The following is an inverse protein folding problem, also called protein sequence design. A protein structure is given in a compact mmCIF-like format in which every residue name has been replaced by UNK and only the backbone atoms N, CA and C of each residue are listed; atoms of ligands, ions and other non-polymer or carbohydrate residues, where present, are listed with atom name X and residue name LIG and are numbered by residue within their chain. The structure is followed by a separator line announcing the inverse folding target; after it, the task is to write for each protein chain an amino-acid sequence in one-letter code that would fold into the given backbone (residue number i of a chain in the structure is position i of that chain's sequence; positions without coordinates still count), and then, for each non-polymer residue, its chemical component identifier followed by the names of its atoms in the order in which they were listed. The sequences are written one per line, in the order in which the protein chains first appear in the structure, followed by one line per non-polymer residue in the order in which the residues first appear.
data_IF_512796490335
#
_entry.id   IF_512796490335
#
_cell.length_a   1.000
_cell.length_b   1.000
_cell.length_c   1.000
_cell.angle_alpha   90.00
_cell.angle_beta   90.00
_cell.angle_gamma   90.00
#
_symmetry.space_group_name_H-M   'P 1'
#
loop_
_entity.id
_entity.type
_entity.pdbx_description
1 polymer ?
#
# COMPACT_ATOMS: atom_id res chain seq x y z
N UNK A 1 13.63 21.77 2.57
CA UNK A 1 14.51 21.25 1.85
C UNK A 1 14.42 20.20 0.87
N UNK A 2 15.41 20.12 -0.26
CA UNK A 2 15.81 18.31 -0.90
C UNK A 2 15.42 17.12 -0.41
N UNK A 3 15.21 16.11 -0.69
CA UNK A 3 14.93 14.98 0.13
C UNK A 3 16.72 14.29 -0.06
N UNK A 4 17.76 14.41 1.07
CA UNK A 4 18.78 13.29 0.64
C UNK A 4 18.73 12.19 1.33
N UNK A 5 18.79 11.04 0.48
CA UNK A 5 18.60 9.92 1.37
C UNK A 5 20.09 9.35 2.11
N UNK A 6 20.88 10.18 2.01
CA UNK A 6 22.80 9.57 2.82
C UNK A 6 21.92 10.52 4.16
N UNK A 7 21.26 11.45 4.47
CA UNK A 7 20.88 11.84 6.43
C UNK A 7 20.30 10.39 6.68
N UNK A 8 20.19 9.67 5.94
CA UNK A 8 19.30 8.10 6.74
C UNK A 8 20.70 7.78 7.61
N UNK A 9 21.64 8.15 7.14
CA UNK A 9 22.98 7.62 8.00
C UNK A 9 23.17 8.03 9.03
N UNK A 10 22.80 9.54 9.30
CA UNK A 10 23.12 10.12 10.20
C UNK A 10 22.70 9.62 11.68
N UNK A 11 22.80 9.90 13.14
CA UNK A 11 22.08 9.98 14.03
C UNK A 11 20.75 10.49 13.90
N UNK A 12 19.58 10.70 14.70
CA UNK A 12 18.27 10.52 14.24
C UNK A 12 18.04 12.41 15.33
N UNK A 13 18.90 12.83 15.47
CA UNK A 13 19.06 14.02 16.71
C UNK A 13 19.68 14.72 15.71
N UNK A 14 20.32 14.30 14.54
CA UNK A 14 21.40 15.13 13.94
C UNK A 14 20.88 15.54 11.95
N UNK A 15 20.03 14.32 11.84
CA UNK A 15 19.19 14.87 10.28
C UNK A 15 18.00 15.24 10.59
N UNK A 16 17.97 16.04 9.41
CA UNK A 16 16.19 16.61 9.56
C UNK A 16 15.51 16.09 9.54
N UNK A 17 13.86 16.01 9.76
CA UNK A 17 12.81 16.16 9.62
C UNK A 17 12.79 15.50 8.43
N UNK A 18 11.77 14.66 8.08
CA UNK A 18 11.79 13.95 7.09
C UNK A 18 10.00 13.29 7.01
N UNK A 19 9.43 14.11 5.72
CA UNK A 19 8.37 13.87 5.56
C UNK A 19 8.21 12.89 4.18
N UNK A 20 7.50 11.68 3.75
CA UNK A 20 7.10 11.53 2.55
C UNK A 20 5.50 11.52 2.55
N UNK A 21 4.94 12.51 1.53
CA UNK A 21 3.93 12.73 1.03
C UNK A 21 3.24 11.99 -0.28
N UNK A 22 2.32 10.79 0.08
CA UNK A 22 1.83 9.77 -1.15
C UNK A 22 0.20 10.69 -2.02
N UNK A 23 0.31 11.07 -3.04
CA UNK A 23 -0.76 11.00 -4.05
C UNK A 23 -1.55 9.49 -4.38
N UNK A 24 -2.43 9.62 -3.81
CA UNK A 24 -3.19 8.18 -3.79
C UNK A 24 -4.19 8.39 -4.87
N UNK A 25 -4.47 9.15 -5.84
CA UNK A 25 -5.95 8.90 -6.99
C UNK A 25 -4.87 7.69 -8.05
N UNK A 26 -5.70 7.37 -9.21
CA UNK A 26 -5.54 6.40 -9.84
C UNK A 26 -5.24 7.24 -11.10
N UNK A 27 -5.96 8.57 -11.00
CA UNK A 27 -4.97 9.13 -13.05
C UNK A 27 -3.82 8.92 -13.14
N UNK A 28 -3.67 8.78 -14.26
CA UNK A 28 -2.44 9.42 -15.12
C UNK A 28 -2.24 10.46 -15.44
N UNK A 29 -1.06 10.67 -15.72
CA UNK A 29 -0.83 12.02 -16.12
C UNK A 29 -0.26 11.67 -17.77
N UNK A 30 -0.90 12.14 -18.93
CA UNK A 30 -0.84 12.18 -20.05
C UNK A 30 -1.59 10.57 -20.48
N UNK A 31 -2.59 10.27 -19.98
CA UNK A 31 -3.38 9.37 -20.57
C UNK A 31 -4.89 9.46 -19.97
N UNK A 32 -5.94 8.54 -20.48
CA UNK A 32 -6.99 8.36 -19.73
C UNK A 32 -6.82 8.52 -18.21
N UNK A 33 -7.78 9.43 -17.33
CA UNK A 33 -8.66 10.43 -18.32
C UNK A 33 -8.68 11.83 -18.84
N UNK A 34 -7.52 12.25 -19.20
CA UNK A 34 -6.86 13.38 -19.91
C UNK A 34 -6.95 14.70 -19.07
N UNK A 35 -7.04 14.87 -17.45
CA UNK A 35 -6.93 15.66 -16.70
C UNK A 35 -5.62 14.97 -15.61
N UNK A 36 -5.37 16.14 -14.91
CA UNK A 36 -4.76 15.72 -13.92
C UNK A 36 -5.49 15.46 -12.44
N UNK A 37 -5.11 15.01 -11.28
CA UNK A 37 -5.53 14.62 -10.32
C UNK A 37 -5.65 15.74 -8.82
N UNK A 38 -7.03 15.78 -8.43
CA UNK A 38 -6.99 16.27 -7.12
C UNK A 38 -5.91 16.21 -6.23
N UNK A 39 -5.81 14.73 -6.12
CA UNK A 39 -4.69 14.47 -5.18
C UNK A 39 -3.32 14.72 -5.10
N UNK A 40 -3.02 14.35 -6.76
CA UNK A 40 -1.77 15.62 -7.30
C UNK A 40 -1.74 17.03 -6.71
N UNK A 41 -2.76 17.84 -7.18
CA UNK A 41 -2.53 19.42 -6.58
C UNK A 41 -2.59 19.35 -5.22
N UNK A 42 -3.20 18.28 -4.50
CA UNK A 42 -3.24 18.80 -2.64
C UNK A 42 -1.51 18.23 -2.15
N UNK A 43 -1.05 17.42 -2.68
CA UNK A 43 0.59 17.22 -2.64
C UNK A 43 1.05 18.02 -2.47
N UNK A 44 1.54 18.61 -4.01
CA UNK A 44 2.28 20.05 -4.56
C UNK A 44 1.89 20.77 -3.09
N UNK A 45 0.65 21.73 -3.17
CA UNK A 45 0.09 22.45 -1.83
C UNK A 45 0.80 22.15 -0.53
N UNK A 46 0.35 21.07 -0.27
CA UNK A 46 0.99 20.11 1.20
C UNK A 46 2.55 20.45 0.82
N UNK A 47 3.21 19.94 -0.28
CA UNK A 47 4.40 20.06 -0.07
C UNK A 47 5.43 21.57 0.20
N UNK A 48 4.39 22.53 -0.20
CA UNK A 48 4.91 23.87 -0.22
C UNK A 48 4.08 24.48 1.23
N UNK A 49 3.54 24.43 1.83
CA UNK A 49 3.40 24.45 3.19
C UNK A 49 4.01 23.81 4.17
N UNK A 50 4.48 22.50 3.94
CA UNK A 50 5.17 22.24 4.76
C UNK A 50 5.97 22.88 5.59
N UNK A 51 7.10 22.67 6.63
CA UNK A 51 8.35 23.78 7.20
C UNK A 51 9.65 22.91 6.27
N UNK A 52 10.11 24.81 5.58
CA UNK A 52 11.02 24.23 4.46
C UNK A 52 12.28 23.58 4.67
N UNK A 53 12.77 23.91 6.45
CA UNK A 53 13.98 22.94 6.60
C UNK A 53 13.36 21.25 6.94
N UNK A 54 12.07 21.05 6.63
CA UNK A 54 12.28 19.26 6.57
C UNK A 54 12.92 18.54 5.20
N UNK A 55 13.05 17.93 5.00
CA UNK A 55 12.67 16.94 4.04
C UNK A 55 11.30 16.31 3.44
N UNK A 56 11.00 17.18 2.54
CA UNK A 56 9.56 17.05 1.84
C UNK A 56 9.97 15.97 0.42
N UNK A 57 9.48 14.83 0.91
CA UNK A 57 9.83 13.40 -0.11
C UNK A 57 8.05 13.47 -0.58
N UNK A 58 7.87 13.46 -2.23
CA UNK A 58 6.70 13.18 -2.36
C UNK A 58 6.46 12.43 -3.64
N UNK A 59 5.28 11.38 -3.83
CA UNK A 59 5.30 10.65 -5.16
C UNK A 59 4.12 10.63 -5.57
N UNK A 60 3.16 10.41 -6.36
CA UNK A 60 2.04 10.45 -7.16
C UNK A 60 1.76 8.28 -7.53
N UNK A 61 1.14 8.03 -6.82
CA UNK A 61 0.59 6.55 -7.30
C UNK A 61 0.06 6.43 -8.67
N UNK A 62 -1.08 7.85 -9.01
CA UNK A 62 -1.14 7.51 -10.04
C UNK A 62 -0.52 7.36 -11.58
N UNK A 63 0.75 7.81 -11.25
CA UNK A 63 1.62 7.80 -12.17
C UNK A 63 1.84 8.67 -13.15
N UNK A 64 2.66 8.65 -13.80
CA UNK A 64 3.30 9.20 -15.27
C UNK A 64 2.74 8.15 -16.16
N UNK A 65 1.84 7.94 -17.57
CA UNK A 65 1.85 7.09 -18.56
C UNK A 65 2.72 6.18 -18.94
N UNK A 66 2.89 4.97 -18.74
CA UNK A 66 3.81 3.95 -19.43
C UNK A 66 4.97 3.65 -17.88
N UNK A 67 4.82 4.09 -16.72
CA UNK A 67 5.61 3.63 -15.97
C UNK A 67 5.19 2.24 -15.27
N UNK A 68 5.80 1.55 -14.63
CA UNK A 68 5.29 0.14 -14.28
C UNK A 68 4.32 0.37 -12.93
N UNK A 69 3.17 -0.40 -12.92
CA UNK A 69 1.97 -0.81 -12.04
C UNK A 69 3.06 -1.57 -10.53
N UNK A 70 2.52 -0.95 -9.91
CA UNK A 70 2.55 -1.55 -8.41
C UNK A 70 2.25 -3.38 -8.33
N UNK A 71 2.96 -4.05 -8.30
CA UNK A 71 2.06 -5.65 -8.28
C UNK A 71 1.93 -5.99 -6.98
N UNK A 72 0.85 -7.06 -7.25
CA UNK A 72 -0.24 -7.45 -5.87
C UNK A 72 0.84 -8.02 -4.94
N UNK A 73 0.67 -8.38 -3.89
CA UNK A 73 0.64 -8.98 -3.08
C UNK A 73 0.81 -10.73 -3.14
N UNK A 74 1.87 -11.37 -3.33
CA UNK A 74 2.07 -12.69 -3.38
C UNK A 74 1.14 -13.61 -2.22
N UNK A 75 0.27 -12.91 -1.35
CA UNK A 75 0.37 -13.29 -0.06
C UNK A 75 1.21 -14.32 0.99
N UNK A 76 2.49 -14.41 0.98
CA UNK A 76 3.31 -15.06 1.48
C UNK A 76 3.12 -15.13 2.86
N UNK A 77 2.55 -14.02 3.87
CA UNK A 77 2.12 -14.29 4.83
C UNK A 77 1.14 -15.02 5.43
N UNK A 78 0.24 -15.74 4.15
CA UNK A 78 -0.63 -16.85 4.53
C UNK A 78 -0.28 -18.06 4.24
N UNK A 79 0.97 -18.49 4.41
CA UNK A 79 2.01 -19.83 4.39
C UNK A 79 2.53 -19.45 5.99
N UNK A 80 2.91 -18.43 6.03
CA UNK A 80 3.73 -18.02 7.11
C UNK A 80 4.73 -16.60 7.45
N UNK A 81 4.45 -16.05 8.10
CA UNK A 81 4.81 -15.03 8.27
C UNK A 81 6.72 -14.60 8.13
N UNK A 82 7.53 -16.16 8.82
CA UNK A 82 8.67 -15.74 8.35
C UNK A 82 9.02 -15.88 6.87
N UNK A 83 8.32 -16.45 6.12
CA UNK A 83 8.08 -16.39 4.22
C UNK A 83 8.01 -15.25 3.73
N UNK A 84 7.15 -14.00 4.82
CA UNK A 84 6.97 -12.67 3.85
C UNK A 84 8.11 -11.79 4.55
N UNK A 85 9.10 -11.75 3.45
CA UNK A 85 10.29 -11.03 3.80
C UNK A 85 10.03 -9.79 3.61
N UNK A 86 10.73 -8.79 4.62
CA UNK A 86 10.80 -7.63 4.21
C UNK A 86 12.16 -6.94 4.71
N UNK A 87 12.73 -5.50 3.50
CA UNK A 87 11.81 -5.19 2.99
C UNK A 87 10.97 -6.24 1.58
N UNK A 88 10.26 -6.19 0.94
CA UNK A 88 8.88 -7.76 0.07
C UNK A 88 10.28 -8.36 -0.72
N UNK A 89 10.59 -9.55 -0.71
CA UNK A 89 11.52 -9.78 -2.08
C UNK A 89 10.26 -10.81 -3.05
N UNK A 90 9.29 -10.58 -3.26
CA UNK A 90 8.52 -11.27 -4.28
C UNK A 90 8.86 -10.53 -5.55
N UNK A 91 9.44 -9.62 -5.63
CA UNK A 91 9.70 -8.11 -7.16
C UNK A 91 10.77 -8.03 -6.81
N UNK A 92 11.83 -7.19 -7.76
CA UNK A 92 12.85 -6.88 -7.55
C UNK A 92 12.86 -5.10 -8.78
N UNK A 93 13.80 -4.17 -8.08
CA UNK A 93 13.84 -3.37 -8.98
C UNK A 93 14.89 -3.40 -10.44
N UNK A 94 14.10 -2.53 -11.54
CA UNK A 94 14.36 -2.88 -13.08
C UNK A 94 14.13 -4.59 -13.95
N UNK A 95 13.03 -5.01 -12.84
CA UNK A 95 12.76 -6.48 -13.74
C UNK A 95 11.96 -6.23 -15.53
N UNK A 96 12.49 -6.99 -15.95
CA UNK A 96 11.59 -6.88 -17.56
C UNK A 96 10.69 -7.59 -17.59
N UNK A 97 10.50 -8.76 -16.80
CA UNK A 97 9.24 -9.66 -17.21
C UNK A 97 8.34 -9.30 -16.00
N UNK A 98 8.45 -8.81 -14.90
CA UNK A 98 7.70 -8.77 -13.69
C UNK A 98 7.87 -6.84 -13.22
N UNK A 99 7.67 -6.17 -13.72
CA UNK A 99 8.35 -4.24 -13.69
C UNK A 99 7.36 -4.25 -12.45
N UNK A 100 7.45 -3.91 -11.33
CA UNK A 100 6.75 -3.39 -9.95
C UNK A 100 7.73 -2.35 -9.80
N UNK A 101 6.37 -1.13 -9.81
CA UNK A 101 7.03 0.37 -9.43
C UNK A 101 7.37 0.53 -7.77
N UNK A 102 6.68 -0.43 -7.14
CA UNK A 102 7.18 0.03 -5.80
C UNK A 102 8.82 -0.01 -5.25
N UNK A 103 9.20 -1.19 -6.11
CA UNK A 103 10.78 -1.32 -6.32
C UNK A 103 11.99 -0.60 -7.44
N UNK A 104 11.05 -0.09 -8.25
CA UNK A 104 11.67 1.35 -9.29
C UNK A 104 11.57 2.36 -8.72
N UNK A 105 10.60 2.96 -7.73
CA UNK A 105 10.86 3.88 -6.71
C UNK A 105 11.14 3.99 -5.52
N UNK A 106 11.83 2.84 -4.98
CA UNK A 106 12.81 2.56 -3.97
C UNK A 106 11.57 3.01 -2.94
N UNK A 107 10.18 2.56 -2.74
CA UNK A 107 9.47 3.02 -1.75
C UNK A 107 9.57 1.99 -0.62
N UNK A 108 10.27 1.33 -0.47
CA UNK A 108 10.32 1.06 0.97
C UNK A 108 11.46 1.17 1.72
N UNK A 109 12.69 2.11 1.33
CA UNK A 109 13.40 2.92 2.13
C UNK A 109 13.02 4.35 2.26
N UNK A 110 12.04 4.77 1.42
CA UNK A 110 11.26 5.87 1.07
C UNK A 110 10.52 6.04 2.90
N UNK A 111 9.99 5.28 2.52
CA UNK A 111 8.77 4.75 3.88
C UNK A 111 9.78 4.47 5.23
N UNK A 112 11.29 4.00 5.19
CA UNK A 112 11.74 3.61 6.26
C UNK A 112 12.36 4.99 6.61
N UNK A 113 12.87 5.79 5.62
CA UNK A 113 13.59 7.55 6.01
C UNK A 113 12.49 8.21 6.04
N UNK A 114 10.93 8.29 6.36
CA UNK A 114 10.28 9.37 6.82
C UNK A 114 10.21 9.16 8.11
N UNK A 115 10.07 10.36 8.84
CA UNK A 115 9.91 9.96 10.33
C UNK A 115 7.43 10.06 10.47
N UNK A 116 7.48 10.81 9.28
CA UNK A 116 5.31 10.55 9.29
C UNK A 116 5.44 10.52 7.39
N UNK A 117 3.99 10.14 7.26
CA UNK A 117 3.63 9.72 5.98
C UNK A 117 2.13 10.81 6.25
N UNK A 118 2.40 11.04 5.25
CA UNK A 118 0.56 11.99 4.54
C UNK A 118 0.25 11.41 3.81
N UNK A 119 -0.78 10.79 3.30
CA UNK A 119 -1.64 10.33 2.48
C UNK A 119 -3.05 10.80 2.25
N UNK A 120 -2.67 11.09 0.96
CA UNK A 120 -4.04 12.16 0.10
C UNK A 120 -4.59 11.08 -1.18
N UNK A 121 -5.52 11.17 -1.17
CA UNK A 121 -6.01 10.17 -2.30
C UNK A 121 -8.58 10.60 -2.10
N UNK A 122 -8.57 10.29 -3.15
CA UNK A 122 -10.33 9.94 -3.57
C UNK A 122 -10.58 8.75 -2.74
N UNK A 123 -11.83 8.55 -2.34
CA UNK A 123 -12.54 7.31 -2.32
C UNK A 123 -13.14 6.84 -3.47
N UNK A 124 -12.75 5.63 -4.20
CA UNK A 124 -13.19 4.94 -5.07
C UNK A 124 -14.28 3.66 -4.80
N UNK A 125 -15.60 4.07 -4.94
CA UNK A 125 -16.46 2.71 -4.47
C UNK A 125 -16.39 2.23 -3.12
N UNK A 126 -16.68 3.34 -2.06
CA UNK A 126 -16.40 3.24 -0.36
C UNK A 126 -14.88 2.45 0.00
N UNK A 127 -14.15 2.53 -0.66
CA UNK A 127 -12.71 2.30 -0.39
C UNK A 127 -11.09 3.30 -1.20
N UNK A 128 -10.15 2.87 -0.78
CA UNK A 128 -9.29 3.57 -1.11
C UNK A 128 -8.93 3.29 -2.77
N UNK A 129 -7.70 3.87 -3.85
CA UNK A 129 -7.61 3.53 -4.77
C UNK A 129 -7.21 2.55 -4.70
N UNK A 130 -7.32 1.48 -6.12
CA UNK A 130 -6.49 0.61 -6.13
C UNK A 130 -4.84 0.17 -6.19
N UNK A 131 -4.66 1.31 -6.77
CA UNK A 131 -2.57 1.66 -6.13
C UNK A 131 -2.52 1.72 -5.04
N UNK A 132 -3.08 2.34 -4.42
CA UNK A 132 -3.13 3.30 -3.00
C UNK A 132 -2.93 1.58 -2.17
N UNK A 133 -4.30 0.97 -2.41
CA UNK A 133 -4.12 -0.31 -1.58
C UNK A 133 -3.03 -1.79 -2.05
N UNK A 134 -3.02 -1.21 -3.36
CA UNK A 134 -1.75 -2.10 -3.48
C UNK A 134 -0.24 -2.08 -2.97
N UNK A 135 -0.12 -0.91 -2.50
CA UNK A 135 0.89 -0.70 -1.78
C UNK A 135 1.22 -0.70 -0.69
N UNK A 136 -0.18 -0.65 0.19
CA UNK A 136 -0.28 -1.33 1.38
C UNK A 136 -0.56 -2.78 1.46
N UNK A 137 -1.02 -3.89 0.33
CA UNK A 137 -0.66 -4.74 0.07
C UNK A 137 0.42 -5.26 0.49
N UNK A 138 1.53 -4.85 -0.34
CA UNK A 138 2.74 -5.20 -0.68
C UNK A 138 3.31 -4.63 1.00
N UNK A 139 2.85 -3.65 2.18
CA UNK A 139 3.70 -3.63 2.93
C UNK A 139 2.94 -4.74 4.58
N UNK A 140 2.49 -5.44 3.84
CA UNK A 140 1.96 -6.62 5.39
C UNK A 140 3.26 -7.07 5.76
N UNK A 141 4.16 -6.86 5.29
CA UNK A 141 5.68 -7.07 5.69
C UNK A 141 6.31 -6.57 6.84
N UNK A 142 5.74 -4.88 6.70
CA UNK A 142 6.52 -4.18 7.86
C UNK A 142 6.30 -4.90 9.50
N UNK A 143 4.84 -5.64 9.29
CA UNK A 143 4.67 -6.15 10.74
C UNK A 143 5.46 -7.68 10.79
N UNK A 144 6.07 -7.73 11.65
CA UNK A 144 6.63 -9.33 11.50
C UNK A 144 7.49 -10.06 10.46
N UNK A 145 7.78 -9.27 9.38
CA UNK A 145 7.82 -10.09 7.99
C UNK A 145 9.70 -10.32 8.74
N UNK A 146 9.97 -11.16 7.51
CA UNK A 146 11.62 -11.68 7.76
C UNK A 146 12.54 -10.87 7.23
N UNK A 147 13.59 -10.28 7.74
CA UNK A 147 14.33 -9.44 7.86
C UNK A 147 15.64 -10.40 7.34
N UNK A 148 15.55 -11.55 7.65
CA UNK A 148 16.82 -12.45 6.98
C UNK A 148 16.27 -13.84 6.11
N UNK A 149 15.72 -13.14 5.09
CA UNK A 149 15.65 -14.10 3.44
C UNK A 149 16.66 -15.73 3.58
N UNK A 150 17.92 -15.71 3.94
CA UNK A 150 18.93 -16.73 3.58
C UNK A 150 18.59 -17.70 4.70
N UNK A 151 17.72 -17.45 5.80
CA UNK A 151 17.62 -18.19 7.36
C UNK A 151 16.04 -19.73 6.29
N UNK A 152 15.50 -18.88 5.26
CA UNK A 152 14.67 -19.58 4.45
C UNK A 152 15.42 -20.10 3.44
N UNK A 153 16.25 -20.26 2.81
CA UNK A 153 16.95 -20.49 1.33
C UNK A 153 15.78 -19.48 0.02
N UNK A 154 15.32 -18.58 0.53
CA UNK A 154 14.53 -17.96 -0.86
C UNK A 154 13.30 -18.68 -1.27
N UNK A 155 11.79 -18.08 -0.58
CA UNK A 155 10.82 -18.64 -0.69
C UNK A 155 10.62 -20.33 -0.34
N UNK A 156 11.54 -20.50 0.10
CA UNK A 156 11.37 -22.17 0.58
C UNK A 156 10.17 -22.00 1.95
N UNK A 157 8.79 -22.85 1.59
CA UNK A 157 7.62 -22.83 3.02
C UNK A 157 7.88 -23.63 3.60
N UNK A 158 8.67 -24.93 3.85
CA UNK A 158 9.27 -25.48 4.79
C UNK A 158 10.24 -25.00 5.62
N UNK A 159 10.80 -24.27 5.40
CA UNK A 159 11.91 -23.35 6.19
C UNK A 159 11.00 -22.17 6.54
N UNK A 160 10.39 -21.62 6.16
CA UNK A 160 9.57 -20.85 7.05
C UNK A 160 8.75 -20.90 7.76
N UNK A 161 7.70 -22.21 7.83
CA UNK A 161 6.93 -22.80 8.61
C UNK A 161 7.96 -23.42 9.80
N UNK A 162 9.15 -23.76 9.63
CA UNK A 162 10.07 -24.17 10.83
C UNK A 162 10.60 -23.18 11.33
N UNK A 163 10.87 -21.67 10.39
CA UNK A 163 11.53 -20.70 11.44
C UNK A 163 10.40 -20.06 12.32
N UNK A 164 9.66 -19.70 11.79
CA UNK A 164 8.38 -19.21 12.31
C UNK A 164 7.85 -20.31 13.61
N UNK A 165 8.19 -21.08 14.32
CA UNK A 165 8.30 -21.88 15.25
C UNK A 165 9.45 -22.24 16.12
N UNK A 166 10.74 -21.77 15.72
CA UNK A 166 11.49 -21.38 16.42
C UNK A 166 12.03 -19.77 17.53
N UNK A 167 12.53 -20.27 18.48
CA UNK A 167 12.64 -19.34 19.41
C UNK A 167 13.60 -18.16 18.68
N UNK A 168 14.54 -18.56 17.53
CA UNK A 168 15.12 -17.26 17.17
C UNK A 168 14.08 -16.49 16.40
N UNK A 169 13.25 -16.70 16.25
CA UNK A 169 11.82 -15.88 15.54
C UNK A 169 11.31 -14.50 16.21
N UNK A 170 11.54 -15.46 17.50
CA UNK A 170 11.05 -13.52 18.84
C UNK A 170 11.69 -12.47 18.32
N UNK A 171 12.70 -12.92 17.90
CA UNK A 171 14.41 -11.70 17.98
C UNK A 171 13.75 -11.07 16.56
N UNK A 172 13.43 -12.04 15.68
CA UNK A 172 13.31 -11.66 14.18
C UNK A 172 12.23 -10.44 13.96
N UNK A 173 11.12 -11.10 14.10
CA UNK A 173 9.65 -10.89 14.14
C UNK A 173 9.04 -9.43 14.45
N UNK A 174 9.91 -8.00 14.24
CA UNK A 174 9.48 -6.88 15.16
C UNK A 174 8.26 -6.08 13.65
N UNK A 175 8.27 -5.04 14.44
CA UNK A 175 7.29 -4.24 13.40
C UNK A 175 8.77 -2.82 13.40
N UNK A 176 8.35 -3.25 11.88
CA UNK A 176 9.95 -2.62 11.07
C UNK A 176 9.64 -0.98 10.46
N UNK A 177 8.60 -1.02 11.18
CA UNK A 177 8.60 0.76 10.99
C UNK A 177 7.72 1.34 12.27
N UNK A 178 7.90 0.72 13.31
CA UNK A 178 7.48 0.98 14.16
C UNK A 178 7.66 3.06 15.02
N UNK A 179 6.78 3.56 15.85
CA UNK A 179 7.27 4.62 15.84
C UNK A 179 6.66 5.69 15.14
N UNK A 180 6.70 5.67 13.43
CA UNK A 180 6.28 6.57 12.78
C UNK A 180 4.63 7.30 13.10
N UNK A 181 4.48 8.42 12.45
CA UNK A 181 3.16 8.84 12.23
C UNK A 181 2.70 8.90 10.55
N UNK A 182 1.40 8.56 10.53
CA UNK A 182 0.31 8.64 9.55
C UNK A 182 -0.63 9.39 9.48
N UNK A 183 -0.76 10.42 8.78
CA UNK A 183 -2.08 10.85 8.19
C UNK A 183 -2.75 10.53 6.64
N UNK A 184 -4.52 10.58 7.02
CA UNK A 184 -5.31 10.26 6.05
C UNK A 184 -5.64 12.02 5.66
N UNK A 185 -5.44 11.84 4.37
CA UNK A 185 -6.69 13.05 3.89
C UNK A 185 -7.57 12.25 2.68
N UNK A 186 -8.70 12.04 3.05
CA UNK A 186 -9.36 11.80 2.07
C UNK A 186 -10.33 12.16 1.40
N UNK A 187 -11.25 12.56 0.40
CA UNK A 187 -11.91 13.07 -0.18
C UNK A 187 -13.34 12.70 -1.41
N UNK A 188 -14.19 12.71 -1.29
CA UNK A 188 -14.95 11.77 -2.78
C UNK A 188 -16.44 13.08 -2.50
N UNK A 189 -17.07 12.73 -3.65
CA UNK A 189 -18.24 13.53 -4.29
C UNK A 189 -19.21 12.89 -4.03
N UNK A 190 -19.35 12.26 -3.28
CA UNK A 190 -21.24 12.00 -2.30
C UNK A 190 -21.83 11.38 -3.64
N UNK A 191 -21.41 11.02 -4.86
CA UNK A 191 -22.21 10.38 -5.99
C UNK A 191 -22.67 11.40 -6.83
N UNK A 192 -21.90 12.56 -6.73
CA UNK A 192 -22.08 14.06 -7.78
C UNK A 192 -23.41 14.19 -7.75
N UNK A 193 -24.25 14.31 -8.93
CA UNK A 193 -25.58 14.77 -9.29
C UNK A 193 -25.92 13.17 -9.44
N UNK A 194 -25.97 12.34 -9.32
CA UNK A 194 -26.54 10.73 -9.21
C UNK A 194 -27.62 10.74 -7.51
N UNK A 195 -27.20 11.33 -7.35
CA UNK A 195 -28.48 10.68 -5.67
C UNK A 195 -29.79 11.78 -6.42
N UNK A 196 -30.68 11.14 -6.01
CA UNK A 196 -32.49 11.59 -5.75
C UNK A 196 -32.84 12.07 -4.25
N UNK A 197 -34.13 12.51 -4.19
CA UNK A 197 -34.32 13.05 -2.39
C UNK A 197 -34.10 12.18 -1.61
N UNK A 198 -34.29 10.75 -2.08
CA UNK A 198 -34.57 9.72 -0.77
C UNK A 198 -33.18 9.13 -0.94
N UNK A 199 -31.99 9.70 -1.10
CA UNK A 199 -30.37 9.35 -1.13
C UNK A 199 -30.45 8.40 -2.14
N UNK A 200 -31.30 8.36 -2.71
CA UNK A 200 -30.59 6.56 -3.68
C UNK A 200 -30.02 7.51 -5.10
N UNK A 201 -29.04 6.39 -5.76
CA UNK A 201 -28.68 6.26 -6.93
C UNK A 201 -29.78 6.47 -8.31
N UNK A 202 -30.12 7.63 -8.63
CA UNK A 202 -31.09 7.96 -10.02
C UNK A 202 -31.25 6.91 -10.69
N UNK A 203 -30.09 6.21 -10.86
CA UNK A 203 -30.25 5.12 -12.21
C UNK A 203 -30.68 3.61 -11.75
N UNK A 204 -30.89 3.64 -9.95
CA UNK A 204 -30.93 2.25 -9.66
C UNK A 204 -32.49 1.91 -10.05
N UNK A 205 -32.65 1.18 -10.97
CA UNK A 205 -33.92 0.38 -11.34
C UNK A 205 -34.80 -0.44 -9.86
N UNK A 206 -33.54 -1.10 -9.17
CA UNK A 206 -34.03 -1.52 -7.78
C UNK A 206 -34.04 -0.84 -6.87
N UNK A 207 -34.54 0.11 -6.41
CA UNK A 207 -34.53 1.07 -5.56
C UNK A 207 -34.10 0.19 -4.17
N UNK A 208 -34.64 -0.69 -3.66
CA UNK A 208 -34.88 -1.26 -2.27
C UNK A 208 -33.58 -2.04 -2.21
N UNK A 209 -32.93 -2.19 -3.05
CA UNK A 209 -30.82 -2.54 -3.20
C UNK A 209 -30.57 -2.35 -2.31
N UNK A 210 -30.58 -0.61 -1.99
CA UNK A 210 -29.89 0.42 -1.96
C UNK A 210 -30.89 1.15 -0.88
N UNK A 211 -30.16 0.97 0.30
CA UNK A 211 -30.95 1.59 1.91
C UNK A 211 -29.63 1.97 2.51
N UNK A 212 -29.92 3.63 2.31
CA UNK A 212 -28.88 4.45 2.71
C UNK A 212 -28.74 4.39 3.66
N UNK A 213 -29.77 4.09 4.77
CA UNK A 213 -29.18 3.80 6.08
C UNK A 213 -28.29 2.59 6.64
N UNK A 214 -28.00 1.35 5.49
CA UNK A 214 -27.21 0.90 6.07
C UNK A 214 -26.04 1.10 5.12
N UNK A 215 -25.97 2.11 4.53
CA UNK A 215 -24.54 2.06 4.35
C UNK A 215 -23.10 2.05 4.85
N UNK A 216 -22.19 1.93 4.17
CA UNK A 216 -21.14 0.81 5.43
C UNK A 216 -20.70 2.05 5.93
N UNK A 217 -20.65 3.03 6.35
CA UNK A 217 -19.98 4.20 7.03
C UNK A 217 -21.00 5.44 7.58
N UNK A 218 -20.94 5.95 8.39
CA UNK A 218 -21.54 7.23 9.18
C UNK A 218 -20.28 8.04 8.56
N UNK A 219 -19.29 8.00 8.84
CA UNK A 219 -18.16 9.07 8.45
C UNK A 219 -17.41 8.64 7.22
N UNK A 220 -17.28 9.17 6.27
CA UNK A 220 -17.31 8.77 5.02
C UNK A 220 -15.08 8.51 5.10
N UNK A 221 -14.68 9.13 5.62
CA UNK A 221 -13.07 8.79 6.16
C UNK A 221 -12.76 7.01 6.55
N UNK A 222 -13.94 6.38 6.81
CA UNK A 222 -14.03 4.91 7.18
C UNK A 222 -13.90 4.24 6.11
N UNK A 223 -13.86 4.98 4.62
CA UNK A 223 -13.39 4.32 3.67
C UNK A 223 -12.18 3.83 3.52
N UNK A 224 -11.25 4.74 4.42
CA UNK A 224 -9.37 4.30 4.33
C UNK A 224 -9.24 3.83 5.74
N UNK A 225 -10.29 2.68 6.68
CA UNK A 225 -9.82 2.23 7.66
C UNK A 225 -9.31 1.06 7.38
N UNK A 226 -9.26 0.50 6.76
CA UNK A 226 -8.47 -1.00 6.39
C UNK A 226 -7.05 -0.42 6.73
N UNK A 227 -6.43 0.67 5.92
CA UNK A 227 -5.42 1.00 5.75
C UNK A 227 -4.66 1.77 6.82
N UNK A 228 -5.72 2.70 7.87
CA UNK A 228 -5.55 2.90 8.99
C UNK A 228 -4.94 2.06 10.16
N UNK A 229 -6.04 0.80 10.05
CA UNK A 229 -6.11 0.16 11.14
C UNK A 229 -4.52 -0.68 10.62
N UNK A 230 -4.08 -0.93 9.49
CA UNK A 230 -2.91 -1.62 8.86
C UNK A 230 -1.64 -0.99 9.60
N UNK A 231 -1.68 0.19 9.57
CA UNK A 231 -0.29 1.22 9.87
C UNK A 231 -0.69 1.26 11.63
N UNK A 232 -1.78 1.23 12.54
CA UNK A 232 -1.67 1.46 13.82
C UNK A 232 -1.28 -0.11 13.80
N UNK A 233 -2.11 -1.11 13.66
CA UNK A 233 -1.73 -3.05 13.39
C UNK A 233 -0.04 -3.31 13.29
N UNK A 234 0.57 -1.89 12.74
CA UNK A 234 2.09 -2.33 12.29
C UNK A 234 2.93 -1.36 13.21
N UNK A 235 2.50 -0.18 14.04
CA UNK A 235 3.20 0.46 15.21
C UNK A 235 3.50 1.62 14.31
N UNK A 236 2.38 2.21 13.72
CA UNK A 236 2.79 3.34 13.09
C UNK A 236 0.95 4.16 13.43
N UNK A 237 1.24 5.38 14.45
CA UNK A 237 -0.13 5.75 14.62
C UNK A 237 -0.26 7.18 13.84
N UNK A 238 -1.99 6.64 14.02
CA UNK A 238 -2.78 7.66 13.12
C UNK A 238 -3.44 8.14 14.06
N UNK A 239 -3.15 9.72 14.84
CA UNK A 239 -4.08 9.90 15.15
C UNK A 239 -5.85 10.05 14.28
N UNK A 240 -6.72 10.22 15.40
CA UNK A 240 -7.74 10.58 14.78
C UNK A 240 -8.13 11.90 13.94
N UNK A 241 -7.02 12.94 14.40
CA UNK A 241 -7.32 14.10 13.81
C UNK A 241 -6.27 14.44 12.73
N UNK A 242 -5.95 13.38 12.59
CA UNK A 242 -5.26 13.65 11.31
C UNK A 242 -5.70 12.32 10.03
N UNK A 243 -6.76 11.63 10.39
CA UNK A 243 -7.64 10.93 9.62
C UNK A 243 -9.06 12.19 9.65
N UNK A 244 -8.80 12.56 8.22
CA UNK A 244 -9.93 13.17 7.85
C UNK A 244 -10.51 13.27 6.25
N UNK A 245 -11.58 13.53 6.25
CA UNK A 245 -12.95 12.95 4.93
C UNK A 245 -13.13 14.92 4.65
N UNK A 246 -13.15 14.92 3.20
CA UNK A 246 -13.64 16.39 2.66
C UNK A 246 -14.46 15.98 1.70
N UNK A 247 -15.96 16.55 1.95
CA UNK A 247 -16.72 16.33 0.32
C UNK A 247 -16.22 17.49 -0.60
N UNK A 248 -16.25 17.15 -2.15
CA UNK A 248 -16.00 17.98 -2.89
C UNK A 248 -16.81 17.37 -3.92
N UNK A 249 -17.74 18.48 -4.99
CA UNK A 249 -18.45 18.49 -5.99
C UNK A 249 -19.92 17.96 -5.66
N UNK A 250 -20.27 17.74 -4.72
CA UNK A 250 -21.74 17.39 -4.08
C UNK A 250 -22.48 18.27 -5.33
N UNK A 251 -23.28 16.93 -5.62
CA UNK A 251 -24.41 17.74 -6.40
C UNK A 251 -24.19 17.88 -7.92
N UNK A 252 -22.80 18.62 -8.25
CA UNK A 252 -22.06 18.44 -9.44
C UNK A 252 -22.37 17.43 -10.81
N UNK A 253 -22.13 17.63 -11.49
CA UNK A 253 -21.25 16.30 -12.93
C UNK A 253 -20.08 16.13 -12.28
N UNK A 254 -19.50 14.98 -12.72
CA UNK A 254 -17.87 14.81 -12.47
C UNK A 254 -17.21 15.55 -13.12
N UNK A 255 -17.60 16.08 -14.28
CA UNK A 255 -16.73 16.83 -15.12
C UNK A 255 -16.35 17.94 -15.22
N UNK A 256 -17.39 18.31 -13.81
CA UNK A 256 -17.34 19.54 -13.44
C UNK A 256 -16.90 20.21 -11.75
N UNK A 257 -16.14 18.66 -11.51
CA UNK A 257 -15.39 18.84 -10.12
C UNK A 257 -14.31 18.15 -10.08
N UNK A 258 -13.03 18.84 -11.16
CA UNK A 258 -11.53 19.08 -11.43
C UNK A 258 -10.81 19.77 -10.22
N UNK A 259 -9.36 19.35 -10.89
CA UNK A 259 -8.48 20.03 -9.72
C UNK A 259 -8.10 21.43 -9.57
N UNK A 260 -8.35 22.21 -10.82
CA UNK A 260 -9.18 23.66 -11.03
C UNK A 260 -10.01 23.98 -10.65
N UNK A 261 -11.34 23.62 -10.35
CA UNK A 261 -12.66 23.59 -9.69
C UNK A 261 -12.55 23.52 -7.71
N UNK A 262 -11.42 23.18 -7.29
CA UNK A 262 -11.24 22.83 -5.58
C UNK A 262 -11.20 24.42 -5.50
N UNK A 263 -10.52 25.47 -5.62
CA UNK A 263 -11.24 26.71 -5.78
C UNK A 263 -12.35 27.66 -4.94
N UNK A 264 -13.37 26.43 -6.40
CA UNK A 264 -14.78 27.31 -6.00
C UNK A 264 -15.50 26.58 -5.15
N UNK A 265 -14.78 25.39 -4.70
CA UNK A 265 -15.79 24.60 -3.70
C UNK A 265 -15.86 25.07 -2.27
N UNK A 266 -16.64 25.43 -1.44
CA UNK A 266 -16.58 26.00 -0.02
C UNK A 266 -16.02 25.67 0.67
N UNK A 267 -14.96 26.15 1.71
CA UNK A 267 -13.70 25.73 3.08
C UNK A 267 -13.05 24.32 2.91
N UNK A 268 -13.13 24.07 1.02
CA UNK A 268 -12.47 23.13 0.78
C UNK A 268 -10.97 22.73 1.29
N UNK A 269 -10.01 23.87 0.72
CA UNK A 269 -9.24 24.71 0.96
C UNK A 269 -8.81 24.93 2.72
N UNK A 270 -9.63 26.07 3.12
CA UNK A 270 -9.23 25.94 4.56
C UNK A 270 -9.69 24.51 5.58
N UNK A 271 -10.44 23.45 5.05
CA UNK A 271 -9.58 22.19 5.62
C UNK A 271 -8.72 21.20 5.52
N UNK A 272 -8.36 21.82 4.19
CA UNK A 272 -7.22 20.93 3.81
C UNK A 272 -6.15 21.03 4.61
N UNK A 273 -5.85 22.75 4.75
CA UNK A 273 -4.86 23.61 5.30
C UNK A 273 -4.65 23.70 6.62
N UNK A 274 -5.75 23.01 7.25
CA UNK A 274 -6.21 23.25 8.87
C UNK A 274 -5.86 21.48 9.17
N UNK A 275 -5.71 20.56 8.24
CA UNK A 275 -5.00 19.39 8.35
C UNK A 275 -3.44 19.46 8.14
N UNK A 276 -3.11 20.18 7.05
CA UNK A 276 -1.76 20.06 7.01
C UNK A 276 -1.14 21.10 8.37
N UNK A 277 -1.85 21.74 9.07
CA UNK A 277 -1.11 22.81 10.00
C UNK A 277 -1.08 21.48 11.66
N UNK A 278 -2.44 20.88 11.54
CA UNK A 278 -2.67 19.66 12.54
C UNK A 278 -1.77 18.43 12.66
N UNK A 279 -1.13 18.14 11.21
CA UNK A 279 -0.24 17.08 10.87
C UNK A 279 1.43 18.02 11.34
N UNK A 280 1.65 19.25 11.25
CA UNK A 280 2.77 19.77 10.90
C UNK A 280 3.03 19.97 12.46
N UNK A 281 2.02 20.22 13.57
CA UNK A 281 2.15 20.35 14.52
C UNK A 281 2.13 19.04 15.67
N UNK A 282 1.67 18.42 15.43
CA UNK A 282 1.96 16.39 15.71
C UNK A 282 3.37 15.96 15.43
N UNK A 283 3.60 16.18 14.12
CA UNK A 283 4.57 15.36 13.93
C UNK A 283 5.94 16.27 14.51
N UNK A 284 6.28 17.69 14.49
CA UNK A 284 7.09 18.47 15.20
C UNK A 284 7.04 17.91 16.74
N UNK A 285 5.63 18.09 17.22
CA UNK A 285 5.68 17.86 18.82
C UNK A 285 6.15 16.50 19.44
N UNK A 286 5.73 15.52 17.93
CA UNK A 286 6.77 13.90 18.84
C UNK A 286 7.83 14.22 18.68
N UNK A 287 8.70 14.53 17.38
CA UNK A 287 9.75 14.43 17.15
C UNK A 287 10.33 13.48 16.58
N UNK A 288 11.71 13.06 15.89
CA UNK A 288 12.07 12.20 14.94
C UNK A 288 12.43 11.03 15.60
N UNK A 289 11.71 10.00 14.61
CA UNK A 289 11.57 8.69 14.63
C UNK A 289 13.29 7.52 14.60
N UNK A 290 13.51 7.17 15.78
CA UNK A 290 14.82 5.78 15.57
C UNK A 290 13.97 5.12 14.58
N UNK A 291 15.44 4.78 13.77
CA UNK A 291 15.33 3.54 12.68
C UNK A 291 14.75 2.15 13.39
N UNK A 292 14.33 1.53 12.89
CA UNK A 292 14.73 0.33 13.33
C UNK A 292 15.50 -0.85 13.06
N UNK A 293 16.04 -1.83 13.50
CA UNK A 293 17.22 -2.95 13.18
C UNK A 293 17.08 -3.00 12.30
N UNK A 294 16.65 -3.81 11.56
CA UNK A 294 15.97 -3.89 10.22
C UNK A 294 15.86 -2.82 9.07
N UNK A 295 16.80 -2.01 8.36
CA UNK A 295 16.08 -0.85 7.43
C UNK A 295 15.73 -1.39 6.17
N UNK A 296 15.01 -1.02 5.57
CA UNK A 296 15.04 -1.12 4.18
C UNK A 296 15.73 -0.22 3.34
N UNK A 297 16.07 1.24 4.02
CA UNK A 297 16.90 1.83 3.59
C UNK A 297 18.75 1.43 3.69
N UNK A 298 19.00 1.28 2.31
CA UNK A 298 20.30 0.44 2.31
C UNK A 298 20.15 -0.89 2.25
N UNK A 299 19.36 -1.69 2.04
CA UNK A 299 18.92 -3.27 1.95
C UNK A 299 19.39 -3.60 0.59
N UNK A 300 20.27 -4.42 0.91
CA UNK A 300 20.42 -5.63 -0.56
C UNK A 300 20.31 -6.92 -0.36
N UNK A 301 18.93 -7.23 -1.86
CA UNK A 301 19.21 -8.39 -1.36
C UNK A 301 19.87 -9.43 -2.28
N UNK A 302 20.13 -10.20 -1.07
CA UNK A 302 20.64 -11.90 -1.42
C UNK A 302 21.01 -12.40 -3.03
N UNK A 303 21.85 -12.76 -3.60
CA UNK A 303 21.54 -13.51 -5.05
C UNK A 303 20.96 -14.82 -4.40
N UNK A 304 19.77 -14.94 -5.16
CA UNK A 304 18.85 -16.23 -4.66
C UNK A 304 19.17 -17.13 -6.06
N UNK A 305 20.24 -17.06 -7.35
CA UNK A 305 20.35 -17.77 -8.99
C UNK A 305 20.02 -19.46 -8.40
N UNK A 306 20.67 -20.06 -7.42
CA UNK A 306 20.66 -21.18 -7.00
C UNK A 306 19.43 -21.99 -6.32
N UNK A 307 19.01 -20.82 -5.40
CA UNK A 307 17.46 -21.19 -4.93
C UNK A 307 16.36 -21.12 -6.09
N UNK A 308 16.45 -19.98 -7.25
CA UNK A 308 15.51 -20.13 -8.28
C UNK A 308 15.34 -21.14 -8.81
N UNK A 309 16.79 -21.99 -8.99
CA UNK A 309 16.99 -23.34 -9.51
C UNK A 309 16.47 -24.19 -9.13
N UNK A 310 16.56 -24.30 -7.76
CA UNK A 310 15.33 -24.93 -6.38
C UNK A 310 13.81 -24.82 -6.94
N UNK A 311 13.67 -23.62 -7.01
CA UNK A 311 11.94 -23.27 -6.94
C UNK A 311 11.09 -24.09 -8.28
N UNK A 312 12.30 -23.75 -9.37
CA UNK A 312 11.80 -24.07 -10.68
C UNK A 312 11.31 -25.37 -11.30
N UNK A 313 12.41 -26.25 -10.13
CA UNK A 313 12.17 -28.00 -10.29
C UNK A 313 11.25 -28.18 -9.26
N UNK A 314 11.56 -27.69 -8.30
CA UNK A 314 10.10 -27.75 -7.07
C UNK A 314 8.65 -27.87 -7.78
N UNK A 315 8.62 -26.27 -8.56
CA UNK A 315 7.46 -25.71 -9.43
C UNK A 315 6.98 -26.95 -10.51
N UNK A 316 8.02 -27.05 -11.52
CA UNK A 316 7.84 -28.41 -12.12
C UNK A 316 7.19 -29.91 -11.85
N UNK A 317 7.70 -30.30 -10.47
CA UNK A 317 7.45 -31.46 -10.04
C UNK A 317 6.01 -31.25 -8.94
N UNK A 318 5.60 -30.15 -8.92
CA UNK A 318 3.85 -30.04 -8.32
C UNK A 318 3.06 -30.16 -9.51
N UNK A 319 3.70 -29.34 -10.54
CA UNK A 319 2.78 -29.34 -12.36
C UNK A 319 2.81 -31.01 -12.65
N UNK A 320 3.42 -31.81 -12.08
CA UNK A 320 2.98 -32.81 -12.58
C UNK A 320 2.72 -33.83 -11.22
N UNK A 321 2.05 -33.41 -10.54
CA UNK A 321 1.22 -34.09 -9.28
C UNK A 321 2.12 -34.94 -7.99
N UNK A 322 3.88 -34.51 -8.19
CA UNK A 322 4.75 -35.16 -7.36
C UNK A 322 5.43 -34.13 -6.41
N UNK A 323 4.45 -33.59 -5.44
CA UNK A 323 4.76 -32.78 -4.33
C UNK A 323 5.81 -33.22 -3.66
N UNK A 324 6.93 -32.15 -3.23
CA UNK A 324 7.70 -32.47 -1.91
C UNK A 324 6.75 -33.60 -0.49
N UNK A 325 7.65 -34.43 -0.29
CA UNK A 325 6.89 -35.34 0.83
C UNK A 325 6.59 -34.81 2.02
N UNK A 326 5.74 -34.72 2.77
CA UNK A 326 5.24 -34.00 3.88
C UNK A 326 5.13 -32.80 3.92
N UNK A 327 4.61 -32.32 2.26
CA UNK A 327 4.53 -30.59 2.01
C UNK A 327 3.26 -30.66 2.39
N UNK A 328 2.88 -29.18 2.82
CA UNK A 328 1.37 -29.08 2.67
C UNK A 328 0.30 -29.41 1.31
N UNK A 329 1.62 -29.42 0.56
CA UNK A 329 0.39 -29.20 -0.97
C UNK A 329 0.49 -31.12 -1.13
N UNK A 330 1.37 -31.83 -0.67
CA UNK A 330 1.26 -33.21 -0.26
C UNK A 330 -0.17 -34.04 0.53
N UNK A 331 -0.26 -32.72 1.74
CA UNK A 331 -1.29 -33.27 1.97
C UNK A 331 -2.81 -32.74 1.50
N UNK A 332 -2.50 -31.62 1.17
CA UNK A 332 -3.72 -31.27 0.22
C UNK A 332 -4.36 -31.89 -0.79
N UNK A 333 -3.53 -32.74 -1.59
CA UNK A 333 -3.62 -33.43 -2.76
C UNK A 333 -3.87 -34.90 -2.12
N UNK A 334 -3.45 -35.64 -0.90
CA UNK A 334 -3.77 -37.00 -0.54
C UNK A 334 -5.29 -36.66 0.08
N UNK A 335 -5.60 -35.29 0.69
CA UNK A 335 -7.17 -34.67 0.99
C UNK A 335 -7.77 -35.00 0.17
N UNK A 336 -7.47 -34.66 -1.65
CA UNK A 336 -8.10 -34.20 -2.93
C UNK A 336 -9.04 -32.78 -2.80
N UNK A 337 -8.26 -31.75 -1.64
CA UNK A 337 -9.03 -30.75 -1.47
C UNK A 337 -8.89 -29.87 -2.70
N UNK A 338 -7.23 -30.30 -3.95
CA UNK A 338 -7.00 -29.01 -4.94
C UNK A 338 -7.00 -30.55 -6.02
N UNK A 339 -7.48 -29.51 -7.38
CA UNK A 339 -6.50 -30.79 -8.76
C UNK A 339 -5.48 -30.00 -9.20
N UNK A 340 -4.40 -30.30 -7.91
CA UNK A 340 -3.23 -29.01 -8.96
C UNK A 340 -2.13 -29.63 -9.86
N UNK A 341 -2.78 -30.91 -10.57
CA UNK A 341 -2.56 -31.38 -11.78
C UNK A 341 -2.34 -30.10 -13.26
N UNK A 342 -1.92 -29.26 -13.30
CA UNK A 342 -1.60 -29.01 -14.17
C UNK A 342 -1.04 -28.84 -15.16
N UNK A 343 -1.10 -29.71 -16.97
CA UNK A 343 -0.14 -29.61 -18.01
C UNK A 343 -0.32 -28.12 -18.22
N UNK A 344 -0.89 -27.27 -18.41
CA UNK A 344 -1.32 -25.76 -19.22
C UNK A 344 -1.43 -25.08 -18.07
N UNK A 345 -0.40 -23.67 -18.17
CA UNK A 345 -0.57 -22.98 -16.91
C UNK A 345 -1.30 -21.32 -16.93
N UNK A 346 -2.02 -21.63 -18.56
CA UNK A 346 -2.34 -20.29 -19.40
C UNK A 346 -3.97 -20.65 -19.16
N UNK A 347 -4.31 -22.04 -19.17
CA UNK A 347 -5.57 -22.32 -19.10
C UNK A 347 -6.10 -21.42 -17.41
N UNK A 348 -7.49 -21.23 -17.82
CA UNK A 348 -8.42 -20.45 -16.36
C UNK A 348 -8.68 -22.24 -15.92
N UNK A 349 -9.18 -21.54 -14.43
CA UNK A 349 -10.20 -22.30 -13.89
C UNK A 349 -11.35 -22.85 -14.69
N UNK A 350 -11.76 -21.81 -15.05
CA UNK A 350 -13.04 -21.92 -15.75
C UNK A 350 -13.42 -22.65 -17.19
N UNK A 351 -12.18 -22.98 -17.86
CA UNK A 351 -11.46 -23.16 -19.49
C UNK A 351 -11.47 -24.70 -18.96
N UNK A 352 -11.16 -24.78 -18.24
CA UNK A 352 -10.65 -26.90 -17.22
C UNK A 352 -11.65 -27.29 -17.22
N UNK A 353 -12.87 -26.22 -16.33
CA UNK A 353 -14.01 -26.95 -16.18
C UNK A 353 -15.25 -27.62 -17.34
N UNK A 354 -14.42 -26.58 -18.26
CA UNK A 354 -15.57 -27.19 -19.52
C UNK A 354 -14.84 -28.05 -20.73
N UNK A 355 -13.45 -28.45 -20.34
CA UNK A 355 -13.07 -29.69 -20.54
C UNK A 355 -13.65 -31.12 -20.10
#
# INVERSE_FOLDING_TARGET
MKPNDENGKLPTEQRPFRVLIISGSNRRQYNCPGVDSKSRTLMLRMAERLPQDWEIDYEDLGNVFTRARIQSCNACASTSMALCVWPCNCYEPNNKAEPDLMWDLDIYSRLDLADAWAIIGPINWYAPTSNLKLMFDRLVCMNGGNPKEDLIGHKDPEKAMALEHSPEWEELSLNHLEGRTAGFFCYGDGGGDEMDEDERPRLLKHKYYFDPEQEPFEDERCAYAPLVWQSRYSGIEVPDRLWRYAQIGHGKKYSDNQAEDIKSEPNFYQEFDAWIDAFTDFVRQKGKVQPSKYRAYGYKAPGHKLADLQLLWRNTRMQLGVPPKDSSVAQQQQAGLNQDIRLDMKKGEGEILRE
#
